data_IF_381527550375
#
_entry.id   IF_381527550375
#
_cell.length_a   1.000
_cell.length_b   1.000
_cell.length_c   1.000
_cell.angle_alpha   90.00
_cell.angle_beta   90.00
_cell.angle_gamma   90.00
#
_symmetry.space_group_name_H-M   'P 1'
#
loop_
_entity.id
_entity.type
_entity.pdbx_description
1 polymer ?
#
# COMPACT_ATOMS: atom_id res chain seq x y z
N UNK A 1 5.15 7.84 2.67
CA UNK A 1 4.76 6.75 3.33
C UNK A 1 4.11 6.66 4.49
N UNK A 2 2.89 6.00 5.02
CA UNK A 2 2.02 6.49 5.69
C UNK A 2 1.35 4.66 6.33
N UNK A 3 1.30 4.40 7.55
CA UNK A 3 1.36 2.98 7.56
C UNK A 3 0.15 2.92 9.03
N UNK A 4 -1.06 2.53 8.76
CA UNK A 4 -2.12 2.29 9.76
C UNK A 4 -2.66 0.73 9.88
N UNK A 5 -2.82 0.75 11.37
CA UNK A 5 -2.93 -0.08 11.78
C UNK A 5 -4.49 -0.90 11.80
N UNK A 6 -4.89 -2.00 11.46
CA UNK A 6 -6.38 -2.29 11.55
C UNK A 6 -6.89 -2.92 13.07
N UNK A 7 -5.74 -2.98 14.21
CA UNK A 7 -5.87 -3.58 15.26
C UNK A 7 -4.95 -2.50 16.12
N UNK A 8 -5.64 -2.33 17.01
CA UNK A 8 -5.66 -1.12 18.51
C UNK A 8 -4.23 -1.25 19.15
N UNK A 9 -3.01 -1.23 18.72
CA UNK A 9 -1.45 -1.65 19.11
C UNK A 9 -0.91 -0.40 18.99
N UNK A 10 -0.77 0.10 20.17
CA UNK A 10 0.51 0.87 20.88
C UNK A 10 1.91 -0.05 20.89
N UNK A 11 3.29 0.57 21.33
CA UNK A 11 3.62 1.90 20.55
C UNK A 11 3.74 2.28 18.91
N UNK A 12 4.36 2.78 18.41
CA UNK A 12 4.98 3.05 17.15
C UNK A 12 5.61 2.09 16.39
N UNK A 13 6.39 1.44 16.86
CA UNK A 13 7.27 0.04 16.39
C UNK A 13 6.26 -0.90 16.04
N UNK A 14 4.98 -1.23 17.07
CA UNK A 14 4.03 -1.97 16.99
C UNK A 14 3.60 -1.90 15.15
N UNK A 15 2.97 -0.89 14.99
CA UNK A 15 3.14 -0.57 13.35
C UNK A 15 3.62 -1.39 12.48
N UNK A 16 4.81 -1.64 12.05
CA UNK A 16 5.81 -2.36 11.56
C UNK A 16 5.41 -4.04 12.08
N UNK A 17 5.08 -4.06 12.95
CA UNK A 17 4.74 -5.52 13.54
C UNK A 17 3.48 -6.47 13.94
N UNK A 18 2.18 -5.08 13.32
CA UNK A 18 1.17 -5.29 13.88
C UNK A 18 0.78 -6.50 12.16
N UNK A 19 -0.18 -7.91 13.23
CA UNK A 19 -0.31 -8.93 12.37
C UNK A 19 -1.00 -8.23 10.85
N UNK A 20 -2.14 -7.19 11.12
CA UNK A 20 -3.20 -6.61 9.54
C UNK A 20 -2.41 -5.42 9.99
N UNK A 21 -2.40 -4.34 8.58
CA UNK A 21 -1.44 -3.60 8.64
C UNK A 21 -1.84 -3.30 7.05
N UNK A 22 -2.39 -1.93 6.60
CA UNK A 22 -2.50 -0.90 5.46
C UNK A 22 -1.66 -0.08 5.41
N UNK A 23 -0.94 -0.02 4.43
CA UNK A 23 -0.08 0.85 4.01
C UNK A 23 0.15 1.55 2.94
N UNK A 24 -0.33 3.41 3.16
CA UNK A 24 0.12 4.07 2.18
C UNK A 24 0.99 4.51 1.33
N UNK A 25 1.16 4.34 0.27
CA UNK A 25 2.57 4.39 -0.48
C UNK A 25 2.24 5.52 -1.56
N UNK A 26 3.41 6.48 -1.32
CA UNK A 26 3.35 7.16 -2.22
C UNK A 26 5.13 7.61 -3.25
N UNK A 27 5.26 7.04 -4.11
CA UNK A 27 6.27 7.00 -5.09
C UNK A 27 6.22 7.72 -6.28
N UNK A 28 7.58 8.64 -6.63
CA UNK A 28 7.57 8.55 -8.13
C UNK A 28 7.82 7.41 -9.14
N UNK A 29 7.12 7.11 -10.20
CA UNK A 29 7.08 6.34 -11.22
C UNK A 29 8.36 6.59 -12.59
N UNK A 30 9.62 6.08 -11.91
CA UNK A 30 10.67 7.06 -12.97
C UNK A 30 10.57 6.07 -14.61
N UNK A 31 9.75 5.06 -14.39
CA UNK A 31 10.07 4.21 -15.85
C UNK A 31 9.24 5.31 -16.80
N UNK A 32 7.79 5.73 -16.08
CA UNK A 32 7.06 6.44 -17.52
C UNK A 32 7.90 7.80 -17.50
N UNK A 33 8.89 7.75 -16.47
CA UNK A 33 10.03 9.29 -16.63
C UNK A 33 10.90 9.49 -18.00
N UNK A 34 11.21 8.13 -18.45
CA UNK A 34 12.15 7.65 -19.77
C UNK A 34 11.57 8.00 -20.77
N UNK A 35 9.85 8.05 -20.68
CA UNK A 35 9.06 8.89 -21.97
C UNK A 35 8.47 9.77 -21.73
N UNK A 36 8.74 10.52 -20.65
CA UNK A 36 8.07 11.54 -20.36
C UNK A 36 8.45 12.76 -19.02
N UNK A 37 7.37 13.31 -18.04
CA UNK A 37 7.30 13.49 -16.71
C UNK A 37 7.33 12.68 -15.87
N UNK A 38 8.18 12.66 -15.02
CA UNK A 38 7.64 11.81 -13.99
C UNK A 38 6.31 12.11 -13.09
N UNK A 39 5.62 10.71 -13.17
CA UNK A 39 4.51 10.83 -12.25
C UNK A 39 4.40 10.07 -10.66
N UNK A 40 3.90 11.41 -9.68
CA UNK A 40 3.25 10.72 -8.61
C UNK A 40 2.51 9.57 -8.33
N UNK A 41 2.84 8.58 -8.02
CA UNK A 41 1.51 7.47 -7.67
C UNK A 41 1.32 7.64 -6.53
N UNK A 42 0.08 6.74 -6.30
CA UNK A 42 0.05 6.64 -5.16
C UNK A 42 -0.44 4.69 -5.00
N UNK A 43 -0.27 4.18 -3.97
CA UNK A 43 -0.71 2.78 -4.11
C UNK A 43 -1.29 2.77 -2.48
N UNK A 44 -2.37 1.78 -2.18
CA UNK A 44 -2.76 1.29 -0.68
C UNK A 44 -2.33 -0.18 -0.49
N UNK A 45 -1.91 -0.74 0.31
CA UNK A 45 -1.57 -2.39 0.07
C UNK A 45 -1.85 -2.60 1.57
N UNK A 46 -2.68 -3.65 1.74
CA UNK A 46 -3.20 -4.42 2.40
C UNK A 46 -2.37 -5.84 3.10
N UNK A 47 -1.84 -5.57 4.27
CA UNK A 47 -0.93 -6.99 4.46
C UNK A 47 -1.38 -7.72 5.65
N UNK A 48 -1.53 -9.14 5.63
CA UNK A 48 -2.01 -9.94 6.65
C UNK A 48 -1.06 -10.85 6.95
N UNK A 49 -0.37 -10.79 8.41
CA UNK A 49 0.39 -12.19 8.72
C UNK A 49 -0.60 -12.99 9.05
N UNK A 50 -0.53 -14.53 9.30
CA UNK A 50 -0.97 -15.70 9.65
C UNK A 50 0.08 -16.37 10.76
N UNK A 51 -0.26 -15.64 11.96
CA UNK A 51 1.26 -16.15 12.97
C UNK A 51 1.80 -17.12 12.92
N UNK A 52 0.13 -18.54 13.31
CA UNK A 52 -0.07 -20.18 13.33
C UNK A 52 1.39 -20.41 12.60
N UNK A 53 0.96 -19.98 11.50
CA UNK A 53 0.82 -20.69 9.65
C UNK A 53 2.48 -19.71 9.37
N UNK A 54 3.01 -18.73 9.77
CA UNK A 54 3.87 -17.59 9.38
C UNK A 54 3.60 -16.78 7.83
N UNK A 55 2.08 -17.85 7.51
CA UNK A 55 1.84 -17.19 6.01
C UNK A 55 1.16 -15.63 5.91
N UNK A 56 2.14 -15.18 4.78
CA UNK A 56 2.16 -13.66 4.38
C UNK A 56 0.68 -13.33 3.36
N UNK A 57 -0.46 -12.96 3.45
CA UNK A 57 -1.32 -12.62 2.21
C UNK A 57 -1.26 -10.90 1.90
N UNK A 58 -0.96 -10.54 0.82
CA UNK A 58 -0.89 -9.32 0.54
C UNK A 58 -1.73 -8.78 -0.18
N UNK A 59 -2.29 -7.63 -0.08
CA UNK A 59 -3.41 -7.31 -1.58
C UNK A 59 -3.41 -5.83 -1.55
N UNK A 60 -2.98 -5.26 -2.75
CA UNK A 60 -2.96 -4.13 -3.22
C UNK A 60 -3.88 -3.17 -4.56
N UNK A 61 -4.10 -2.14 -4.27
CA UNK A 61 -4.37 -1.36 -5.17
C UNK A 61 -3.38 -0.45 -5.48
N UNK A 62 -3.84 0.36 -6.44
CA UNK A 62 -2.84 1.41 -7.28
C UNK A 62 -3.47 2.40 -7.84
N UNK A 63 -3.42 3.78 -7.91
CA UNK A 63 -3.89 4.70 -8.60
C UNK A 63 -3.31 5.34 -9.90
N UNK A 64 -3.41 5.00 -11.23
CA UNK A 64 -2.81 5.45 -11.94
C UNK A 64 -3.70 7.05 -11.94
N UNK A 65 -3.20 8.13 -11.80
CA UNK A 65 -3.50 9.78 -12.09
C UNK A 65 -3.92 9.72 -13.77
N UNK A 66 -4.76 10.50 -13.68
CA UNK A 66 -5.53 10.65 -15.09
C UNK A 66 -5.72 9.71 -16.18
N UNK A 67 -7.09 8.93 -15.46
CA UNK A 67 -8.18 8.46 -16.46
C UNK A 67 -9.51 7.94 -15.92
N UNK A 68 -10.14 8.75 -16.11
CA UNK A 68 -11.65 8.42 -15.44
C UNK A 68 -12.13 6.85 -16.34
N UNK A 69 -11.74 5.70 -15.75
CA UNK A 69 -12.37 4.26 -16.24
C UNK A 69 -12.92 3.87 -14.56
N UNK A 70 -14.33 4.40 -14.38
CA UNK A 70 -14.60 3.48 -13.15
C UNK A 70 -14.53 2.17 -13.70
N UNK A 71 -13.88 1.18 -13.03
CA UNK A 71 -14.37 -0.26 -12.78
C UNK A 71 -15.71 0.31 -11.70
N UNK A 72 -16.64 -0.47 -12.36
CA UNK A 72 -17.27 -0.44 -11.88
C UNK A 72 -17.55 -2.33 -11.07
N UNK A 73 -17.26 -2.19 -9.75
CA UNK A 73 -17.80 -3.43 -8.55
C UNK A 73 -18.86 -3.57 -7.94
#
# INVERSE_FOLDING_TARGET
MAIEIVENVEPPNAKINAKTAIVYITYKNLAKAQIGESVDRKAIVRRVINEPTGHLAIQGHYWIGDGIYASTW
#
